data_IF_765368341800
#
_entry.id   IF_765368341800
#
_cell.length_a   1.000
_cell.length_b   1.000
_cell.length_c   1.000
_cell.angle_alpha   90.00
_cell.angle_beta   90.00
_cell.angle_gamma   90.00
#
_symmetry.space_group_name_H-M   'P 1'
#
loop_
_entity.id
_entity.type
_entity.pdbx_description
1 polymer ?
#
# COMPACT_ATOMS: atom_id res chain seq x y z
N UNK A 1 -2.51 31.67 -26.09
CA UNK A 1 -1.43 30.70 -26.45
C UNK A 1 -1.21 30.42 -25.22
N UNK A 2 -1.82 29.05 -24.34
CA UNK A 2 -1.88 28.70 -23.31
C UNK A 2 -1.36 26.69 -23.63
N UNK A 3 0.14 27.01 -23.65
CA UNK A 3 0.57 25.68 -23.55
C UNK A 3 0.45 25.06 -22.29
N UNK A 4 -0.98 24.73 -22.07
CA UNK A 4 -0.91 23.82 -20.58
C UNK A 4 -0.20 22.49 -20.87
N UNK A 5 1.05 22.31 -20.04
CA UNK A 5 1.79 21.07 -20.20
C UNK A 5 0.56 20.39 -20.15
N UNK A 6 0.75 19.40 -21.08
CA UNK A 6 0.34 17.66 -21.21
C UNK A 6 1.04 17.08 -20.26
N UNK A 7 1.46 16.87 -19.45
CA UNK A 7 2.13 16.17 -18.57
C UNK A 7 1.56 14.78 -19.35
N UNK A 8 1.99 13.87 -20.02
CA UNK A 8 1.61 12.65 -20.04
C UNK A 8 1.37 11.78 -19.27
N UNK A 9 -0.27 12.02 -18.72
CA UNK A 9 -0.02 10.67 -17.85
C UNK A 9 0.49 9.33 -17.58
N UNK A 10 1.41 9.54 -16.63
CA UNK A 10 2.12 8.26 -16.31
C UNK A 10 1.47 6.99 -16.56
N UNK A 11 1.74 5.85 -17.81
CA UNK A 11 1.29 4.67 -17.70
C UNK A 11 1.53 3.76 -16.88
N UNK A 12 1.23 3.68 -15.73
CA UNK A 12 1.00 2.08 -15.10
C UNK A 12 0.93 1.08 -15.42
N UNK A 13 2.06 0.03 -15.02
CA UNK A 13 1.98 -1.03 -15.20
C UNK A 13 1.92 -1.86 -14.29
N UNK A 14 0.93 -3.11 -13.86
CA UNK A 14 0.58 -3.62 -12.82
C UNK A 14 1.46 -5.05 -12.37
N UNK A 15 1.41 -5.25 -11.27
CA UNK A 15 2.73 -6.09 -10.76
C UNK A 15 1.60 -7.53 -10.65
N UNK A 16 2.23 -8.83 -10.62
CA UNK A 16 1.75 -9.88 -10.21
C UNK A 16 1.17 -10.15 -9.01
N UNK A 17 2.06 -9.42 -7.86
CA UNK A 17 2.16 -9.19 -6.38
C UNK A 17 1.27 -8.36 -6.29
N UNK A 18 0.42 -9.47 -4.90
CA UNK A 18 -0.37 -8.39 -4.01
C UNK A 18 0.04 -8.24 -3.16
N UNK A 19 -0.71 -7.84 -1.44
CA UNK A 19 -0.70 -7.85 -0.37
C UNK A 19 -2.14 -8.39 0.35
N UNK A 20 -2.01 -9.03 0.82
CA UNK A 20 -3.31 -9.84 1.17
C UNK A 20 -3.35 -8.94 3.00
N UNK A 21 -4.66 -8.71 3.71
CA UNK A 21 -5.10 -8.22 4.65
C UNK A 21 -6.42 -8.98 5.48
N UNK A 22 -6.13 -9.66 6.33
CA UNK A 22 -6.83 -10.58 7.12
C UNK A 22 -8.53 -9.35 7.81
N UNK A 23 -8.33 -8.21 7.39
CA UNK A 23 -8.93 -7.33 7.91
C UNK A 23 -8.36 -6.14 8.55
N UNK A 24 -8.36 -5.02 8.27
CA UNK A 24 -8.10 -3.51 8.84
C UNK A 24 -6.80 -3.10 7.69
N UNK A 25 -5.90 -2.68 8.19
CA UNK A 25 -5.22 -1.53 7.20
C UNK A 25 -3.60 -1.75 7.12
N UNK A 26 -3.28 -1.96 5.61
CA UNK A 26 -1.89 -1.97 5.40
C UNK A 26 -0.83 -0.98 6.01
N UNK A 27 -0.21 -0.99 6.10
CA UNK A 27 1.45 -0.32 6.38
C UNK A 27 1.94 -0.28 5.06
N UNK A 28 2.89 1.02 5.07
CA UNK A 28 3.92 1.19 4.13
C UNK A 28 4.80 2.54 4.43
N UNK A 29 6.02 1.34 4.57
CA UNK A 29 7.66 2.33 5.33
C UNK A 29 8.43 1.90 4.59
N UNK A 30 9.78 2.14 4.98
CA UNK A 30 11.07 2.00 4.57
C UNK A 30 11.36 0.89 4.93
N UNK A 31 12.00 -0.21 3.98
CA UNK A 31 12.46 -1.77 4.80
C UNK A 31 13.39 -1.77 5.89
N UNK A 32 14.33 -0.58 6.07
CA UNK A 32 14.92 -0.55 7.47
C UNK A 32 14.25 -0.13 8.20
N UNK A 33 12.78 0.77 8.38
CA UNK A 33 11.85 0.89 9.56
C UNK A 33 11.47 -0.16 9.97
N UNK A 34 11.10 -1.07 8.87
CA UNK A 34 10.02 -1.88 9.28
C UNK A 34 10.72 -3.10 10.10
N UNK A 35 11.82 -3.09 10.30
CA UNK A 35 12.50 -4.08 11.54
C UNK A 35 11.70 -3.68 12.80
N UNK A 36 11.35 -2.29 13.36
CA UNK A 36 10.80 -1.86 14.44
C UNK A 36 9.65 -1.88 14.92
N UNK A 37 9.00 -2.19 13.76
CA UNK A 37 7.33 -2.25 13.58
C UNK A 37 7.10 -3.63 14.38
N UNK A 38 6.07 -3.17 15.48
CA UNK A 38 5.89 -4.39 16.08
C UNK A 38 4.53 -5.37 16.07
N UNK A 39 3.79 -4.41 15.04
CA UNK A 39 2.69 -5.10 14.28
C UNK A 39 1.28 -5.01 15.76
N UNK A 40 0.30 -6.47 15.51
CA UNK A 40 -0.21 -6.37 16.68
C UNK A 40 0.18 -7.11 18.23
N UNK A 41 -0.18 -6.57 19.45
CA UNK A 41 -0.23 -7.54 20.68
C UNK A 41 -1.53 -7.08 21.41
N UNK A 42 -1.27 -8.86 21.87
CA UNK A 42 -2.17 -9.28 23.01
C UNK A 42 -1.91 -9.29 24.08
N UNK A 43 -3.09 -8.45 25.00
CA UNK A 43 -2.60 -9.37 26.50
C UNK A 43 -3.30 -10.30 26.86
N UNK A 44 -2.77 -11.02 27.81
CA UNK A 44 -2.61 -12.49 28.19
C UNK A 44 -4.44 -12.63 28.12
N UNK A 45 -5.15 -11.59 28.38
CA UNK A 45 -7.14 -11.49 27.95
C UNK A 45 -7.70 -11.96 26.74
N UNK A 46 -6.58 -11.77 25.71
CA UNK A 46 -6.88 -11.66 24.40
C UNK A 46 -7.64 -10.25 23.55
N UNK A 47 -7.22 -9.26 24.86
CA UNK A 47 -7.12 -7.67 24.45
C UNK A 47 -6.27 -7.13 23.59
N UNK A 48 -6.36 -6.36 22.21
CA UNK A 48 -5.50 -5.41 21.74
C UNK A 48 -4.71 -4.55 23.25
N UNK A 49 -3.59 -4.66 23.27
CA UNK A 49 -2.36 -3.59 23.58
C UNK A 49 -2.43 -2.30 22.86
N UNK A 50 -3.40 -1.77 24.24
CA UNK A 50 -3.24 -0.13 23.51
C UNK A 50 -1.74 0.69 23.05
N UNK A 51 -0.95 0.48 23.94
CA UNK A 51 0.06 0.75 23.36
C UNK A 51 1.20 -0.06 22.34
N UNK A 52 0.54 -1.06 21.43
CA UNK A 52 1.11 -1.68 20.55
C UNK A 52 1.17 -0.63 19.08
N UNK A 53 1.96 -1.27 17.98
CA UNK A 53 1.47 -0.38 16.95
C UNK A 53 0.52 -0.35 16.02
N UNK A 54 -0.06 -1.48 15.80
CA UNK A 54 -1.48 -1.41 15.43
C UNK A 54 -2.41 -0.85 16.19
N UNK A 55 -2.69 -0.94 17.31
CA UNK A 55 -3.38 -0.13 18.14
C UNK A 55 -3.40 1.46 17.58
N UNK A 56 -1.61 1.85 17.83
CA UNK A 56 -1.48 3.22 17.23
C UNK A 56 -2.05 3.22 15.98
N UNK A 57 -1.47 2.41 14.83
CA UNK A 57 -2.11 2.59 13.47
C UNK A 57 -4.01 2.78 13.38
N UNK A 58 -4.84 2.12 13.82
CA UNK A 58 -5.90 1.99 14.06
C UNK A 58 -6.55 3.43 14.85
N UNK A 59 -5.93 3.98 15.59
CA UNK A 59 -6.28 5.18 16.11
C UNK A 59 -5.95 6.69 15.26
N UNK A 60 -4.88 6.31 14.25
CA UNK A 60 -4.44 7.35 13.88
C UNK A 60 -5.79 7.28 12.15
N UNK A 61 -6.34 6.60 11.83
CA UNK A 61 -7.06 6.04 11.08
C UNK A 61 -8.24 6.39 11.36
N UNK A 62 -9.20 6.41 12.75
CA UNK A 62 -10.05 6.60 13.94
C UNK A 62 -10.30 8.01 14.71
N UNK A 63 -9.72 9.07 14.34
CA UNK A 63 -9.64 10.12 14.99
C UNK A 63 -11.19 10.06 15.51
N UNK A 64 -11.47 11.10 16.59
CA UNK A 64 -13.08 11.19 16.86
C UNK A 64 -13.80 11.99 16.50
N UNK A 65 -13.37 12.35 15.51
CA UNK A 65 -14.02 13.51 14.61
C UNK A 65 -14.78 12.93 13.20
N UNK A 66 -13.19 11.94 12.60
CA UNK A 66 -13.85 11.69 11.23
C UNK A 66 -12.93 10.29 10.89
N UNK A 67 -13.27 9.44 10.25
CA UNK A 67 -12.91 8.23 9.70
C UNK A 67 -12.22 8.36 8.56
N UNK A 68 -10.67 8.21 8.71
CA UNK A 68 -9.91 8.45 7.43
C UNK A 68 -9.71 7.34 6.80
N UNK A 69 -9.49 7.54 5.05
CA UNK A 69 -8.77 6.13 4.30
C UNK A 69 -7.40 6.22 4.69
N UNK A 70 -6.82 7.00 4.91
CA UNK A 70 -4.81 6.67 5.19
C UNK A 70 -4.87 7.85 6.02
N UNK A 71 -4.09 7.39 6.97
CA UNK A 71 -2.97 8.21 8.48
C UNK A 71 -1.55 8.11 8.06
N UNK A 72 -0.73 9.13 8.27
CA UNK A 72 0.66 8.95 8.90
C UNK A 72 0.92 8.49 10.38
N UNK A 73 1.83 7.48 10.54
CA UNK A 73 1.96 6.79 12.17
C UNK A 73 3.71 7.02 12.38
N UNK A 74 3.84 7.30 13.48
CA UNK A 74 5.43 7.20 13.73
C UNK A 74 5.56 5.73 15.07
N UNK A 75 7.03 5.43 14.33
CA UNK A 75 6.90 3.90 15.35
C UNK A 75 8.32 3.96 15.69
N UNK A 76 8.79 2.72 16.03
CA UNK A 76 10.05 2.88 16.86
C UNK A 76 10.63 3.07 18.27
N UNK A 77 11.35 2.53 18.91
CA UNK A 77 11.50 3.14 20.20
C UNK A 77 11.36 4.49 20.85
N UNK A 78 11.88 4.99 19.52
CA UNK A 78 11.95 7.00 19.78
C UNK A 78 10.95 7.54 18.45
N UNK A 79 9.84 6.79 18.15
CA UNK A 79 9.06 7.42 17.19
C UNK A 79 9.75 7.80 16.18
N UNK A 80 11.18 7.23 15.76
CA UNK A 80 11.74 7.56 14.92
C UNK A 80 11.26 7.53 13.47
N UNK A 81 10.70 6.55 12.92
CA UNK A 81 10.58 5.96 11.83
C UNK A 81 8.90 6.79 11.39
N UNK A 82 8.79 6.75 9.95
CA UNK A 82 7.22 6.77 9.45
C UNK A 82 6.58 6.08 8.79
N UNK A 83 5.92 5.50 8.85
CA UNK A 83 4.58 4.62 7.99
C UNK A 83 3.52 5.51 7.45
N UNK A 84 2.91 5.33 6.04
CA UNK A 84 1.56 5.60 5.67
C UNK A 84 0.62 4.12 6.28
N UNK A 85 -0.51 4.47 6.92
CA UNK A 85 -1.49 3.36 7.57
C UNK A 85 -2.72 3.29 6.32
N UNK A 86 -3.19 2.78 5.46
CA UNK A 86 -3.63 2.66 5.18
C UNK A 86 -4.98 1.80 4.75
N UNK A 87 -6.26 2.17 5.04
CA UNK A 87 -7.44 1.59 5.80
C UNK A 87 -7.76 0.49 4.15
N UNK A 88 -8.13 -0.65 4.81
CA UNK A 88 -8.77 -1.89 3.55
C UNK A 88 -9.99 -1.84 3.99
N UNK A 89 -10.76 -1.41 4.53
CA UNK A 89 -12.50 -1.88 4.49
C UNK A 89 -12.35 -2.99 4.61
N UNK A 90 -12.25 -3.65 5.44
CA UNK A 90 -12.23 -5.24 5.54
C UNK A 90 -11.07 -6.39 4.98
N UNK A 91 -11.61 -7.48 5.30
CA UNK A 91 -10.68 -8.45 4.53
C UNK A 91 -10.36 -8.59 2.67
N UNK A 92 -9.71 -8.50 2.36
CA UNK A 92 -8.68 -8.29 1.04
C UNK A 92 -7.31 -8.41 0.36
N UNK A 93 -7.15 -7.81 -0.94
CA UNK A 93 -5.93 -7.58 -1.27
C UNK A 93 -5.99 -6.69 -2.22
N UNK A 94 -4.70 -5.63 -1.94
CA UNK A 94 -4.46 -4.27 -2.69
C UNK A 94 -3.11 -5.17 -3.54
N UNK A 95 -3.63 -4.87 -4.79
CA UNK A 95 -2.96 -4.87 -5.97
C UNK A 95 -1.78 -3.60 -6.30
N UNK A 96 -0.49 -3.78 -6.95
CA UNK A 96 0.21 -2.72 -6.93
C UNK A 96 0.68 -2.78 -8.54
N UNK A 97 0.68 -1.18 -8.57
CA UNK A 97 1.17 -1.07 -9.92
C UNK A 97 2.56 0.03 -10.38
N UNK A 98 3.13 0.41 -11.06
CA UNK A 98 4.30 1.31 -11.43
C UNK A 98 3.98 1.81 -12.35
N UNK A 99 4.38 3.38 -11.95
CA UNK A 99 4.44 4.38 -13.39
C UNK A 99 5.53 4.29 -14.17
N UNK A 100 5.74 3.21 -14.87
CA UNK A 100 6.86 2.75 -15.54
C UNK A 100 7.07 3.45 -16.66
N UNK A 101 8.40 3.95 -17.25
CA UNK A 101 8.87 4.62 -18.25
C UNK A 101 9.54 3.92 -19.76
N UNK A 102 8.73 3.86 -20.18
CA UNK A 102 8.76 3.16 -21.19
C UNK A 102 10.60 2.82 -21.96
N UNK A 103 11.29 2.06 -21.74
CA UNK A 103 12.43 1.45 -21.68
C UNK A 103 13.08 2.18 -20.39
N UNK A 104 12.66 2.43 -19.63
CA UNK A 104 12.97 2.58 -18.41
C UNK A 104 13.70 1.38 -17.98
N UNK A 105 15.04 1.66 -16.63
CA UNK A 105 15.42 0.63 -15.51
C UNK A 105 14.05 0.32 -14.47
N UNK A 106 13.76 -0.81 -13.79
CA UNK A 106 12.21 -1.19 -13.19
C UNK A 106 12.88 0.10 -11.43
N UNK A 107 13.94 0.62 -11.71
CA UNK A 107 14.20 1.25 -10.51
C UNK A 107 14.34 2.94 -10.35
N UNK A 108 13.70 3.41 -11.18
CA UNK A 108 13.77 4.42 -11.59
C UNK A 108 11.85 5.29 -11.90
N UNK A 109 11.04 4.37 -11.51
CA UNK A 109 9.69 4.72 -11.61
C UNK A 109 9.26 5.80 -10.55
N UNK A 110 9.07 7.49 -10.84
CA UNK A 110 8.73 8.04 -9.92
C UNK A 110 7.25 8.10 -9.52
N UNK A 111 6.68 7.30 -9.01
CA UNK A 111 5.50 6.75 -8.79
C UNK A 111 5.25 5.71 -8.78
N UNK A 112 4.14 4.84 -7.74
CA UNK A 112 3.69 3.58 -7.40
C UNK A 112 2.17 4.02 -6.96
N UNK A 113 1.51 2.72 -6.89
CA UNK A 113 0.14 2.48 -6.80
C UNK A 113 0.03 1.50 -6.05
N UNK A 114 -1.56 1.44 -4.83
CA UNK A 114 -1.71 0.53 -4.47
C UNK A 114 -3.04 0.68 -3.96
N UNK A 115 -3.81 -0.57 -5.04
CA UNK A 115 -5.11 -0.51 -5.71
C UNK A 115 -5.57 -1.59 -4.61
N UNK A 116 -6.84 -1.42 -4.09
CA UNK A 116 -7.96 -2.31 -3.69
C UNK A 116 -9.24 -2.10 -4.36
N UNK A 117 -9.33 -3.80 -4.90
CA UNK A 117 -11.25 -3.67 -5.63
C UNK A 117 -11.73 -4.85 -5.02
N UNK A 118 -13.25 -4.68 -4.87
CA UNK A 118 -14.36 -5.68 -4.15
C UNK A 118 -14.38 -6.11 -5.88
N UNK A 119 -13.60 -7.24 -6.40
CA UNK A 119 -14.20 -7.48 -7.68
C UNK A 119 -13.11 -8.80 -7.80
N UNK A 120 -13.22 -10.04 -7.90
CA UNK A 120 -12.02 -10.99 -8.43
C UNK A 120 -11.76 -10.77 -9.57
N UNK A 121 -9.99 -10.58 -9.49
CA UNK A 121 -9.34 -10.14 -10.37
C UNK A 121 -8.99 -10.39 -11.93
N UNK A 122 -9.73 -11.82 -12.06
CA UNK A 122 -9.83 -12.53 -13.27
C UNK A 122 -11.26 -12.10 -13.92
N UNK A 123 -12.42 -11.26 -13.45
CA UNK A 123 -13.35 -10.53 -14.26
C UNK A 123 -13.17 -9.37 -14.65
N UNK A 124 -12.02 -8.56 -14.76
CA UNK A 124 -12.40 -6.74 -15.34
C UNK A 124 -11.09 -6.49 -14.95
N UNK A 125 -10.68 -5.04 -15.73
CA UNK A 125 -9.39 -5.01 -15.60
C UNK A 125 -10.14 -2.90 -15.53
N UNK A 126 -11.40 -3.23 -15.37
CA UNK A 126 -11.63 -1.44 -15.25
C UNK A 126 -11.61 -0.62 -13.47
N UNK A 127 -11.74 -1.61 -12.82
CA UNK A 127 -10.13 -0.83 -11.23
C UNK A 127 -9.41 -0.53 -11.66
N UNK A 128 -8.77 -1.19 -12.01
CA UNK A 128 -7.33 -0.85 -12.50
C UNK A 128 -6.58 0.61 -13.82
N UNK A 129 -8.01 0.43 -14.76
CA UNK A 129 -8.02 1.79 -15.30
C UNK A 129 -8.38 2.96 -14.70
N UNK A 130 -9.35 2.38 -13.85
CA UNK A 130 -10.25 3.85 -12.88
C UNK A 130 -8.93 4.08 -12.32
N UNK A 131 -8.15 3.54 -11.21
CA UNK A 131 -7.25 4.26 -10.42
C UNK A 131 -6.03 4.79 -11.10
N UNK A 132 -5.58 4.35 -12.01
CA UNK A 132 -4.70 4.50 -13.23
C UNK A 132 -4.69 5.44 -13.97
N UNK A 133 -5.99 5.83 -14.28
CA UNK A 133 -6.19 7.12 -15.14
C UNK A 133 -6.80 8.41 -14.18
N UNK A 134 -6.74 8.27 -12.95
CA UNK A 134 -7.95 8.53 -11.73
C UNK A 134 -6.89 10.65 -12.02
N UNK A 135 -7.50 11.20 -11.99
CA UNK A 135 -7.15 12.68 -12.64
C UNK A 135 -6.59 13.26 -10.52
N UNK A 136 -6.02 14.50 -10.41
CA UNK A 136 -5.25 14.83 -8.88
C UNK A 136 -6.76 15.64 -9.06
N UNK A 137 -7.70 15.44 -9.17
CA UNK A 137 -9.32 15.86 -8.46
C UNK A 137 -10.19 15.45 -7.68
N UNK A 138 -9.87 14.17 -8.40
CA UNK A 138 -10.26 12.97 -7.71
C UNK A 138 -9.19 12.21 -6.56
N UNK A 139 -8.25 12.98 -6.11
CA UNK A 139 -7.46 12.46 -5.26
C UNK A 139 -7.59 13.68 -3.98
N UNK A 140 -7.53 12.82 -2.72
CA UNK A 140 -7.35 13.89 -1.39
C UNK A 140 -5.55 13.76 -0.98
N UNK A 141 -4.68 14.93 -0.42
CA UNK A 141 -3.22 14.80 -0.26
C UNK A 141 -3.61 14.37 1.23
N UNK A 142 -3.09 13.42 1.61
CA UNK A 142 -2.84 12.70 3.03
C UNK A 142 -1.31 12.89 3.47
N UNK A 143 -0.37 13.78 2.68
CA UNK A 143 0.73 14.16 3.06
C UNK A 143 1.97 13.89 1.91
N UNK A 144 3.22 13.40 3.43
CA UNK A 144 4.46 13.19 2.58
C UNK A 144 5.65 11.81 2.79
N UNK A 145 5.81 11.08 2.37
CA UNK A 145 6.36 9.85 2.89
C UNK A 145 8.23 9.43 2.41
N UNK A 146 8.65 9.81 3.30
CA UNK A 146 10.45 9.55 3.30
C UNK A 146 10.86 8.48 3.25
N UNK A 147 11.45 7.74 1.40
CA UNK A 147 11.92 6.46 1.43
C UNK A 147 12.97 6.41 1.00
N UNK A 148 14.17 6.70 1.87
CA UNK A 148 15.15 6.87 1.42
C UNK A 148 16.66 5.89 0.89
N UNK A 149 16.06 4.66 0.89
CA UNK A 149 16.82 3.54 -0.04
C UNK A 149 16.17 3.16 -0.55
N UNK A 150 14.76 3.82 -1.45
CA UNK A 150 14.62 3.25 -2.77
C UNK A 150 13.88 1.40 -2.49
N UNK A 151 13.57 1.47 -1.26
CA UNK A 151 12.93 -0.58 -0.81
C UNK A 151 11.79 0.45 0.23
N UNK A 152 10.58 -0.09 -0.35
CA UNK A 152 8.95 -0.01 0.56
C UNK A 152 9.08 -1.30 0.81
N UNK A 153 8.12 -1.29 2.40
CA UNK A 153 7.79 -2.85 2.07
C UNK A 153 6.35 -2.22 2.68
N UNK A 154 5.27 -2.97 1.86
CA UNK A 154 4.08 -2.67 2.28
C UNK A 154 3.05 -4.11 2.49
N UNK A 155 2.39 -4.11 4.02
CA UNK A 155 2.35 -5.34 4.64
C UNK A 155 0.74 -4.70 5.25
N UNK A 156 0.52 -6.13 5.81
CA UNK A 156 -0.42 -5.98 6.54
C UNK A 156 -0.41 -5.59 7.89
N UNK A 157 -1.28 -4.37 8.65
CA UNK A 157 -0.43 -3.50 9.88
C UNK A 157 -0.59 -4.45 10.95
N UNK A 158 -1.37 -5.10 10.92
CA UNK A 158 -1.15 -6.47 12.32
C UNK A 158 -0.30 -7.37 12.78
N UNK A 159 0.67 -7.48 10.85
CA UNK A 159 1.52 -8.47 10.89
C UNK A 159 3.44 -7.66 11.45
N UNK A 160 4.29 -7.93 12.72
CA UNK A 160 4.99 -7.12 12.72
C UNK A 160 5.92 -7.97 12.29
N UNK A 161 6.97 -7.34 12.42
CA UNK A 161 8.49 -7.90 11.38
C UNK A 161 9.20 -8.78 11.91
N UNK A 162 8.97 -9.21 13.46
CA UNK A 162 9.54 -10.20 14.03
C UNK A 162 8.87 -12.17 13.20
N UNK A 163 7.43 -11.79 12.81
CA UNK A 163 6.36 -12.30 11.96
C UNK A 163 6.60 -13.23 10.91
N UNK A 164 7.03 -12.03 9.84
CA UNK A 164 7.54 -12.24 8.69
C UNK A 164 8.79 -13.02 8.28
N UNK A 165 9.48 -13.71 9.23
CA UNK A 165 10.53 -14.54 8.93
C UNK A 165 10.80 -15.50 10.27
N UNK A 166 11.70 -16.19 10.08
CA UNK A 166 12.46 -16.61 11.89
C UNK A 166 13.44 -15.82 11.94
N UNK A 167 13.57 -14.92 12.95
CA UNK A 167 14.71 -13.88 12.86
C UNK A 167 14.46 -14.10 14.62
N UNK A 168 16.10 -14.71 15.05
CA UNK A 168 16.26 -14.95 16.30
C UNK A 168 16.31 -13.49 17.49
N UNK A 169 17.13 -12.25 16.64
CA UNK A 169 17.30 -10.94 17.26
C UNK A 169 17.01 -10.20 15.81
N UNK A 170 17.10 -8.76 16.71
CA UNK A 170 16.89 -7.72 15.84
C UNK A 170 17.60 -7.35 14.63
N UNK A 171 18.71 -8.06 15.47
CA UNK A 171 20.17 -7.12 14.24
C UNK A 171 19.72 -8.27 13.10
N UNK A 172 19.70 -9.99 13.12
CA UNK A 172 19.59 -10.99 12.00
C UNK A 172 17.69 -10.39 11.24
N UNK A 173 16.48 -9.40 11.80
CA UNK A 173 15.91 -8.92 11.12
C UNK A 173 16.28 -8.24 10.16
N UNK A 174 16.71 -7.34 11.35
CA UNK A 174 17.42 -6.08 10.07
C UNK A 174 18.30 -6.43 9.11
N UNK A 175 19.35 -7.50 8.98
CA UNK A 175 19.79 -7.96 8.03
C UNK A 175 19.36 -8.65 7.06
N UNK A 176 18.75 -9.22 7.27
CA UNK A 176 17.74 -9.92 6.47
C UNK A 176 16.93 -9.34 6.00
N UNK A 177 15.83 -8.60 6.38
CA UNK A 177 15.14 -7.20 5.45
C UNK A 177 16.21 -6.56 4.37
N UNK A 178 17.29 -6.05 4.87
CA UNK A 178 18.06 -5.92 3.86
C UNK A 178 18.88 -7.06 3.19
N UNK A 179 19.29 -8.03 3.07
CA UNK A 179 18.90 -8.98 1.95
C UNK A 179 18.13 -9.48 1.47
N UNK A 180 17.04 -9.40 1.51
CA UNK A 180 15.50 -9.00 0.72
C UNK A 180 15.59 -7.90 -0.33
N UNK A 181 15.95 -6.80 0.45
CA UNK A 181 15.79 -5.57 -0.23
C UNK A 181 16.81 -6.05 -1.63
N UNK A 182 17.97 -6.59 -1.44
CA UNK A 182 18.94 -6.79 -2.38
C UNK A 182 18.57 -8.10 -3.69
N UNK A 183 17.51 -8.73 -3.41
CA UNK A 183 16.86 -9.10 -3.97
C UNK A 183 16.21 -8.44 -5.20
N UNK A 184 15.82 -9.16 -6.38
CA UNK A 184 14.67 -8.45 -7.77
C UNK A 184 13.62 -8.65 -7.20
N UNK A 185 13.11 -7.25 -7.20
CA UNK A 185 11.53 -7.13 -6.43
C UNK A 185 10.77 -8.03 -7.47
N UNK A 186 9.38 -7.53 -7.03
CA UNK A 186 8.37 -7.34 -5.90
C UNK A 186 8.99 -8.96 -5.01
N UNK A 187 9.27 -8.82 -3.91
CA UNK A 187 9.39 -9.78 -3.20
C UNK A 187 8.56 -10.18 -1.75
N UNK A 188 7.94 -11.14 -2.06
CA UNK A 188 6.88 -11.33 -1.11
C UNK A 188 7.44 -11.95 0.27
N UNK A 189 6.46 -11.01 1.05
CA UNK A 189 6.22 -11.53 2.82
C UNK A 189 5.81 -12.36 2.99
N UNK A 190 5.63 -13.63 3.62
CA UNK A 190 4.58 -14.57 3.98
C UNK A 190 5.09 -14.76 5.74
N UNK A 191 4.17 -15.14 6.07
CA UNK A 191 3.57 -16.07 7.60
C UNK A 191 4.10 -17.88 7.01
N UNK A 192 4.40 -18.73 7.90
CA UNK A 192 3.79 -19.80 7.74
C UNK A 192 2.98 -20.25 7.70
N UNK A 193 1.40 -20.06 7.32
CA UNK A 193 0.49 -20.25 7.07
C UNK A 193 0.09 -19.28 6.28
N UNK A 194 0.25 -18.04 5.80
CA UNK A 194 -0.34 -17.31 5.04
C UNK A 194 0.50 -16.62 4.59
N UNK A 195 0.03 -16.73 3.09
CA UNK A 195 0.71 -16.33 1.68
C UNK A 195 0.32 -14.77 1.95
N UNK A 196 1.17 -13.94 1.33
CA UNK A 196 1.05 -12.63 0.31
C UNK A 196 0.75 -11.50 1.15
N UNK A 197 1.51 -11.93 2.73
CA UNK A 197 0.63 -10.54 3.67
C UNK A 197 1.51 -9.44 3.79
N UNK A 198 2.79 -9.53 3.18
CA UNK A 198 3.34 -7.99 2.64
C UNK A 198 4.30 -8.25 1.40
N UNK A 199 4.49 -7.60 0.68
CA UNK A 199 6.28 -7.02 -0.43
C UNK A 199 6.86 -5.86 0.31
N UNK A 200 8.13 -6.47 -0.61
CA UNK A 200 9.02 -5.32 -0.65
C UNK A 200 9.01 -5.16 -1.83
N UNK A 201 8.85 -3.83 -2.39
CA UNK A 201 9.16 -3.05 -3.70
C UNK A 201 10.54 -2.49 -3.96
N UNK A 202 10.72 -2.14 -4.57
CA UNK A 202 11.41 -1.35 -5.62
C UNK A 202 11.06 0.41 -5.99
N UNK A 203 11.29 1.47 -5.01
CA UNK A 203 11.33 2.56 -5.78
C UNK A 203 12.44 3.50 -6.20
N UNK A 204 12.42 4.89 -6.46
CA UNK A 204 13.34 5.72 -6.76
C UNK A 204 13.63 6.42 -5.00
N UNK A 205 15.03 6.41 -4.23
CA UNK A 205 14.98 6.99 -3.39
C UNK A 205 14.61 8.70 -3.64
N UNK A 206 13.82 9.00 -2.23
CA UNK A 206 13.38 10.13 -2.21
C UNK A 206 11.59 10.49 -1.64
N UNK A 207 11.64 11.76 -1.60
CA UNK A 207 10.22 12.09 -1.14
C UNK A 207 9.02 11.71 -1.50
N UNK A 208 7.99 11.64 -1.15
CA UNK A 208 6.47 10.80 -2.09
C UNK A 208 5.74 11.39 -1.66
N UNK A 209 5.20 12.35 -2.52
CA UNK A 209 4.13 12.98 -1.99
C UNK A 209 2.64 11.86 -2.14
N UNK A 210 1.92 11.30 -1.14
CA UNK A 210 0.91 10.42 -0.91
C UNK A 210 -0.12 10.97 -1.16
N UNK A 211 -1.30 10.45 -2.04
CA UNK A 211 -2.50 10.99 -2.14
C UNK A 211 -3.55 9.71 -1.80
N UNK A 212 -4.65 9.81 -1.41
CA UNK A 212 -5.53 8.83 -1.50
C UNK A 212 -7.06 8.74 -2.85
N UNK A 213 -7.27 7.95 -3.43
CA UNK A 213 -8.85 8.05 -4.12
C UNK A 213 -9.91 6.88 -3.70
N UNK A 214 -10.79 7.55 -4.24
CA UNK A 214 -11.67 6.51 -4.55
C UNK A 214 -12.59 6.35 -5.06
N UNK A 215 -13.14 5.26 -6.01
CA UNK A 215 -14.64 5.03 -7.15
C UNK A 215 -15.56 4.59 -5.84
N UNK A 216 -17.09 5.46 -6.14
CA UNK A 216 -18.11 4.30 -6.04
C UNK A 216 -18.73 4.21 -6.80
N UNK A 217 -18.25 2.67 -7.62
CA UNK A 217 -19.36 2.86 -8.44
C UNK A 217 -20.57 2.21 -8.10
N UNK A 218 -21.42 1.77 -9.03
CA UNK A 218 -23.19 1.01 -8.71
C UNK A 218 -22.35 -0.50 -8.28
N UNK A 219 -21.38 -0.92 -8.78
CA UNK A 219 -20.59 -2.64 -8.73
C UNK A 219 -19.48 -2.87 -7.86
N UNK A 220 -19.88 -3.52 -7.26
CA UNK A 220 -18.45 -4.10 -6.03
C UNK A 220 -18.56 -4.15 -4.76
N UNK A 221 -18.88 -3.39 -4.00
CA UNK A 221 -18.81 -3.36 -2.63
C UNK A 221 -19.56 -4.15 -1.93
N UNK A 222 -21.11 -4.24 -2.85
CA UNK A 222 -22.59 -4.49 -2.41
C UNK A 222 -22.83 -5.76 -3.03
N UNK A 223 -22.09 -5.94 -4.00
CA UNK A 223 -22.45 -7.11 -5.14
C UNK A 223 -23.17 -8.45 -4.10
N UNK A 224 -24.29 -8.88 -4.55
CA UNK A 224 -25.00 -10.22 -4.36
C UNK A 224 -24.03 -11.02 -4.63
N UNK A 225 -24.12 -12.49 -3.61
CA UNK A 225 -23.52 -13.71 -3.68
C UNK A 225 -23.57 -14.21 -5.23
N UNK A 226 -24.93 -14.14 -5.66
CA UNK A 226 -25.14 -14.30 -7.61
C UNK A 226 -24.08 -14.24 -8.55
N UNK A 227 -24.17 -12.75 -8.24
CA UNK A 227 -23.35 -11.97 -9.26
C UNK A 227 -21.78 -11.90 -9.38
N UNK A 228 -21.65 -12.49 -7.97
CA UNK A 228 -20.14 -12.65 -7.38
C UNK A 228 -19.69 -13.79 -8.01
N UNK A 229 -20.57 -14.84 -7.96
CA UNK A 229 -20.27 -16.00 -8.30
C UNK A 229 -21.12 -17.33 -9.38
N UNK A 230 -21.71 -16.01 -10.21
CA UNK A 230 -22.60 -16.47 -11.35
C UNK A 230 -20.85 -16.14 -12.75
N UNK A 231 -22.13 -16.66 -13.61
CA UNK A 231 -21.00 -16.71 -14.83
C UNK A 231 -20.57 -15.05 -15.27
N UNK A 232 -19.58 -14.90 -15.74
CA UNK A 232 -19.13 -13.67 -16.10
C UNK A 232 -19.97 -13.05 -17.41
N UNK A 233 -20.54 -12.07 -16.47
CA UNK A 233 -21.63 -11.11 -17.73
C UNK A 233 -20.64 -9.80 -18.56
N UNK A 234 -21.17 -9.81 -19.83
CA UNK A 234 -20.21 -9.06 -20.56
C UNK A 234 -20.35 -7.67 -20.15
N UNK A 235 -19.39 -6.83 -18.87
CA UNK A 235 -19.54 -5.99 -18.87
C UNK A 235 -18.52 -4.72 -19.14
N UNK A 236 -19.02 -3.49 -19.82
CA UNK A 236 -18.19 -2.70 -20.82
C UNK A 236 -18.16 -1.36 -19.63
N UNK A 237 -18.89 -1.64 -18.21
CA UNK A 237 -19.01 -0.52 -17.30
C UNK A 237 -17.42 -0.57 -16.50
N UNK A 238 -17.09 0.76 -16.17
CA UNK A 238 -15.88 1.30 -15.21
C UNK A 238 -16.19 1.22 -13.82
N UNK A 239 -17.57 0.83 -13.48
CA UNK A 239 -18.46 1.52 -12.38
C UNK A 239 -18.02 0.41 -11.60
N UNK A 240 -16.77 0.15 -11.38
CA UNK A 240 -17.13 -0.71 -10.00
C UNK A 240 -16.10 -0.06 -9.10
N UNK A 241 -16.61 -0.56 -7.84
CA UNK A 241 -15.82 0.19 -6.53
C UNK A 241 -14.53 -0.11 -6.28
N UNK A 242 -13.42 0.92 -6.27
CA UNK A 242 -12.06 0.89 -6.16
C UNK A 242 -11.04 1.93 -4.78
N UNK A 243 -10.44 1.47 -4.02
CA UNK A 243 -9.87 2.43 -3.85
C UNK A 243 -8.66 2.36 -3.64
N UNK A 244 -8.00 4.04 -3.41
CA UNK A 244 -6.14 3.60 -4.01
C UNK A 244 -5.57 4.79 -3.14
N UNK A 245 -3.94 4.07 -2.71
CA UNK A 245 -3.19 5.02 -2.72
C UNK A 245 -2.17 5.11 -3.91
N UNK A 246 -1.86 6.83 -4.17
CA UNK A 246 -1.21 6.76 -5.16
C UNK A 246 0.49 7.30 -4.54
N UNK A 247 1.51 6.99 -4.57
CA UNK A 247 2.98 7.59 -4.44
C UNK A 247 3.75 8.27 -5.47
N UNK A 248 3.45 9.74 -5.41
CA UNK A 248 4.77 10.15 -6.48
C UNK A 248 5.58 10.62 -6.06
N UNK A 249 6.66 10.91 -6.69
CA UNK A 249 7.90 11.50 -5.85
C UNK A 249 7.82 12.66 -6.63
N UNK A 250 8.14 13.44 -4.80
CA UNK A 250 7.87 14.92 -5.12
C UNK A 250 9.35 15.46 -5.77
N UNK A 251 9.28 16.01 -6.85
CA UNK A 251 10.51 16.85 -7.58
C UNK A 251 11.02 18.01 -6.90
N UNK A 252 12.23 17.65 -5.72
CA UNK A 252 13.32 18.40 -5.55
C UNK A 252 13.74 18.88 -7.00
N UNK A 253 13.40 19.50 -7.77
CA UNK A 253 13.75 21.05 -7.80
C UNK A 253 14.48 21.45 -6.69
N UNK A 254 16.30 20.84 -7.16
CA UNK A 254 17.30 20.97 -6.42
C UNK A 254 17.73 22.50 -5.82
N UNK A 255 17.19 21.99 -4.43
CA UNK A 255 18.32 22.99 -3.42
C UNK A 255 19.77 22.70 -3.74
N UNK A 256 20.27 23.50 -4.96
CA UNK A 256 21.46 23.76 -4.65
C UNK A 256 22.16 24.55 -3.62
#
# INVERSE_FOLDING_TARGET
MSNEDSRSQSTYVWESTTVGSQGGPLLVCEVNSFSDWGGEVHSPDYELDTACDYSRAWSALHPSDDDLEAAFVRFGDHEEHAGLIWEMDGEGSAEIAYARRQNGPADNDDAFLLMRSWTPRNRTDAPRRRAAGASVAEEEEVGELELRSGRVVVVWAAVGANETGSFATPQERAASLSALARLNPPVQLNLDHILGLGTVLWVKPGTYRVTCGWHEGTRGRYMSEEEMYGPPQSYADDDWSCRWVRFTLSDDITKA
#
